data_IF_790179509332
#
_entry.id   IF_790179509332
#
_cell.length_a   1.000
_cell.length_b   1.000
_cell.length_c   1.000
_cell.angle_alpha   90.00
_cell.angle_beta   90.00
_cell.angle_gamma   90.00
#
_symmetry.space_group_name_H-M   'P 1'
#
loop_
_entity.id
_entity.type
_entity.pdbx_description
1 polymer ?
#
# COMPACT_ATOMS: atom_id res chain seq x y z
N UNK A 1 10.23 22.64 -20.13
CA UNK A 1 9.42 22.04 -19.63
C UNK A 1 9.16 21.32 -18.40
N UNK A 2 8.82 22.13 -17.48
CA UNK A 2 8.27 22.11 -15.55
C UNK A 2 6.88 21.84 -15.68
N UNK A 3 6.31 20.55 -15.21
CA UNK A 3 4.99 20.25 -14.84
C UNK A 3 4.69 20.86 -13.51
N UNK A 4 3.70 21.40 -13.48
CA UNK A 4 3.44 21.94 -11.94
C UNK A 4 3.08 20.74 -11.17
N UNK A 5 2.73 19.48 -11.01
CA UNK A 5 2.33 18.51 -10.81
C UNK A 5 3.10 17.05 -12.08
N UNK A 6 3.46 15.87 -11.30
CA UNK A 6 3.16 14.78 -12.06
C UNK A 6 2.65 13.30 -11.17
N UNK A 7 1.49 12.74 -11.41
CA UNK A 7 1.12 12.31 -10.96
C UNK A 7 1.38 10.44 -11.52
N UNK A 8 1.81 9.63 -10.80
CA UNK A 8 2.07 8.20 -11.34
C UNK A 8 0.67 7.60 -10.63
N UNK A 9 0.43 6.31 -11.34
CA UNK A 9 -0.16 5.18 -11.06
C UNK A 9 0.27 4.05 -11.09
N UNK A 10 0.59 3.85 -9.86
CA UNK A 10 1.24 1.79 -9.55
C UNK A 10 2.47 1.61 -10.29
N UNK A 11 2.42 0.23 -10.65
CA UNK A 11 3.32 -0.27 -11.71
C UNK A 11 4.37 0.17 -11.02
N UNK A 12 5.74 0.67 -11.90
CA UNK A 12 7.32 1.00 -11.48
C UNK A 12 7.62 1.81 -10.68
N UNK A 13 6.58 2.91 -10.78
CA UNK A 13 6.80 3.82 -9.52
C UNK A 13 6.69 3.79 -8.03
N UNK A 14 5.75 2.70 -7.93
CA UNK A 14 5.93 1.88 -6.76
C UNK A 14 7.16 0.70 -6.02
N UNK A 15 7.81 0.77 -6.93
CA UNK A 15 9.33 0.01 -6.91
C UNK A 15 10.60 1.00 -5.65
N UNK A 16 10.76 0.54 -4.54
CA UNK A 16 12.10 1.38 -3.93
C UNK A 16 12.98 1.26 -5.52
N UNK A 17 13.61 0.75 -6.62
CA UNK A 17 13.98 0.81 -7.28
C UNK A 17 14.35 2.37 -8.26
N UNK A 18 13.12 2.75 -8.32
CA UNK A 18 12.54 4.13 -8.90
C UNK A 18 13.42 5.23 -7.97
N UNK A 19 13.02 5.52 -7.27
CA UNK A 19 13.50 6.23 -6.11
C UNK A 19 15.09 6.09 -5.85
N UNK A 20 15.98 5.07 -5.89
CA UNK A 20 16.96 4.59 -6.01
C UNK A 20 17.85 4.91 -7.11
N UNK A 21 17.12 4.52 -8.09
CA UNK A 21 17.94 5.11 -10.21
C UNK A 21 17.44 6.42 -10.16
N UNK A 22 16.81 7.24 -9.59
CA UNK A 22 16.48 8.77 -10.16
C UNK A 22 17.04 9.45 -9.05
N UNK A 23 17.65 9.06 -7.56
CA UNK A 23 17.55 9.78 -6.73
C UNK A 23 16.61 11.38 -6.61
N UNK A 24 17.34 12.59 -6.09
CA UNK A 24 16.75 13.64 -6.12
C UNK A 24 15.79 13.75 -7.52
N UNK A 25 15.72 13.38 -8.65
CA UNK A 25 14.53 13.42 -9.88
C UNK A 25 13.45 12.97 -9.26
N UNK A 26 13.54 11.89 -8.58
CA UNK A 26 12.13 11.29 -8.12
C UNK A 26 11.35 12.24 -6.84
N UNK A 27 11.60 13.09 -6.16
CA UNK A 27 11.41 14.16 -5.51
C UNK A 27 10.23 14.55 -5.80
N UNK A 28 8.84 15.43 -5.30
CA UNK A 28 7.69 15.31 -5.03
C UNK A 28 7.21 14.73 -6.42
N UNK A 29 7.37 13.99 -6.85
CA UNK A 29 6.49 12.88 -7.95
C UNK A 29 5.36 12.09 -6.62
N UNK A 30 4.20 12.47 -7.34
CA UNK A 30 2.86 11.93 -6.64
C UNK A 30 2.59 10.23 -7.43
N UNK A 31 2.50 9.26 -6.31
CA UNK A 31 2.24 8.40 -6.71
C UNK A 31 1.05 7.45 -5.98
N UNK A 32 -0.12 7.04 -6.71
CA UNK A 32 -1.35 6.38 -6.11
C UNK A 32 -0.82 5.00 -5.88
N UNK A 33 -1.21 4.66 -4.38
CA UNK A 33 -0.39 3.24 -3.82
C UNK A 33 -1.60 2.82 -3.33
N UNK A 34 -1.32 1.14 -2.48
CA UNK A 34 -2.03 0.70 -2.16
C UNK A 34 -1.90 0.58 -0.47
N UNK A 35 -0.34 0.97 -0.35
CA UNK A 35 0.34 0.74 0.95
C UNK A 35 1.40 2.04 1.01
N UNK A 36 2.00 2.04 2.60
CA UNK A 36 3.17 2.75 1.89
C UNK A 36 3.74 2.36 3.67
N UNK A 37 4.85 2.62 3.72
CA UNK A 37 5.52 2.07 5.28
C UNK A 37 5.73 3.58 6.45
N UNK A 38 5.52 4.54 5.80
CA UNK A 38 5.48 4.99 6.21
C UNK A 38 4.01 5.62 7.45
N UNK A 39 2.89 4.96 7.10
CA UNK A 39 1.76 4.28 7.86
C UNK A 39 1.66 3.69 9.10
N UNK A 40 3.21 3.39 9.33
CA UNK A 40 3.47 2.57 10.30
C UNK A 40 3.49 3.74 11.61
N UNK A 41 3.78 5.20 11.55
CA UNK A 41 3.19 5.75 12.53
C UNK A 41 2.00 5.81 12.87
N UNK A 42 0.71 5.63 12.47
CA UNK A 42 -0.12 4.94 12.81
C UNK A 42 -0.73 3.99 12.49
N UNK A 43 -0.11 2.88 12.46
CA UNK A 43 -0.07 1.56 12.70
C UNK A 43 0.98 0.76 13.17
N UNK A 44 1.29 0.47 14.01
CA UNK A 44 2.56 0.11 14.58
C UNK A 44 2.62 -1.52 13.91
N UNK A 45 2.07 -2.85 13.45
CA UNK A 45 1.95 -3.66 12.75
C UNK A 45 2.26 -3.68 11.63
N UNK A 46 2.11 -2.90 10.74
CA UNK A 46 2.83 -2.20 9.73
C UNK A 46 4.48 -2.12 9.89
N UNK A 47 5.29 -1.86 10.74
CA UNK A 47 6.64 -1.69 11.05
C UNK A 47 6.89 -3.16 11.28
N UNK A 48 6.50 -3.23 12.08
CA UNK A 48 6.14 -5.75 12.42
C UNK A 48 6.45 -6.41 11.42
N UNK A 49 5.40 -6.27 10.64
CA UNK A 49 5.80 -6.93 9.17
C UNK A 49 6.53 -6.76 8.50
N UNK A 50 6.58 -5.33 8.33
CA UNK A 50 7.41 -4.79 7.13
C UNK A 50 9.18 -5.32 7.37
N UNK A 51 9.31 -4.66 8.96
CA UNK A 51 11.08 -5.35 9.21
C UNK A 51 11.30 -6.68 9.19
N UNK A 52 10.24 -7.66 9.37
CA UNK A 52 10.19 -9.10 9.12
C UNK A 52 10.32 -9.38 7.59
N UNK A 53 9.63 -9.14 6.81
CA UNK A 53 9.93 -8.85 5.50
C UNK A 53 11.11 -8.72 5.24
N UNK A 54 11.70 -7.56 5.08
CA UNK A 54 13.17 -6.37 5.07
C UNK A 54 13.99 -8.01 5.20
N UNK A 55 13.82 -8.48 6.59
CA UNK A 55 15.26 -9.00 7.18
C UNK A 55 15.21 -10.21 6.13
N UNK A 56 13.82 -10.75 6.09
CA UNK A 56 13.85 -12.39 4.56
C UNK A 56 14.05 -12.06 3.38
N UNK A 57 13.56 -11.42 3.19
CA UNK A 57 13.98 -10.60 1.38
C UNK A 57 15.33 -10.02 0.98
N UNK A 58 15.84 -9.60 2.09
CA UNK A 58 17.38 -8.47 1.70
C UNK A 58 16.27 -7.43 1.12
N UNK A 59 15.30 -6.90 1.04
CA UNK A 59 14.76 -5.49 0.48
C UNK A 59 13.56 -4.77 1.05
N UNK A 60 13.61 -3.88 1.00
CA UNK A 60 12.14 -3.20 1.76
C UNK A 60 10.35 -3.94 0.78
N UNK A 61 9.76 -3.59 2.24
CA UNK A 61 8.50 -3.54 1.75
C UNK A 61 7.90 -2.86 0.58
N UNK A 62 7.14 -3.54 -0.36
CA UNK A 62 6.25 -2.58 -1.23
C UNK A 62 5.25 -2.76 -1.05
N UNK A 63 4.14 -1.86 -1.66
CA UNK A 63 2.48 -2.05 -1.77
C UNK A 63 1.87 -2.99 -2.41
N UNK A 64 2.92 -3.70 -3.13
CA UNK A 64 2.33 -5.23 -4.10
C UNK A 64 3.30 -6.15 -2.91
N UNK A 65 3.83 -5.97 -2.62
CA UNK A 65 4.18 -7.30 -1.33
C UNK A 65 3.20 -7.22 -0.02
N UNK A 66 2.92 -6.15 0.26
CA UNK A 66 1.74 -5.84 1.30
C UNK A 66 0.57 -6.27 1.41
N UNK A 67 0.30 -6.28 -0.63
CA UNK A 67 -1.11 -6.24 -0.97
C UNK A 67 -1.34 -8.42 -1.55
N UNK A 68 0.30 -8.72 -1.53
CA UNK A 68 -0.17 -10.36 -1.45
C UNK A 68 0.22 -10.92 -0.12
N UNK A 69 1.13 -10.56 0.84
CA UNK A 69 0.53 -10.66 2.01
C UNK A 69 -0.66 -10.88 3.07
N UNK A 70 -1.27 -9.70 2.35
CA UNK A 70 -2.60 -9.26 2.78
C UNK A 70 -3.46 -10.44 2.42
N UNK A 71 -3.58 -11.28 1.04
CA UNK A 71 -3.90 -12.09 0.23
C UNK A 71 -3.70 -13.30 0.40
N UNK A 72 -2.64 -13.41 1.72
CA UNK A 72 -2.42 -14.78 1.49
C UNK A 72 -3.38 -14.90 2.91
N UNK A 73 -3.10 -13.53 3.99
CA UNK A 73 -3.37 -13.86 4.86
C UNK A 73 -4.83 -14.00 5.09
N UNK A 74 -5.97 -13.59 3.96
CA UNK A 74 -7.22 -14.01 4.10
C UNK A 74 -7.55 -14.98 3.32
N UNK A 75 -6.89 -15.74 2.33
CA UNK A 75 -6.79 -16.57 2.32
C UNK A 75 -6.96 -18.18 3.28
N UNK A 76 -5.78 -18.17 3.90
CA UNK A 76 -5.08 -18.58 5.56
C UNK A 76 -6.83 -18.68 6.24
N UNK A 77 -7.15 -17.64 6.86
CA UNK A 77 -8.71 -17.73 7.19
C UNK A 77 -9.82 -18.00 6.76
N UNK A 78 -9.87 -17.90 5.80
CA UNK A 78 -11.07 -18.67 4.51
C UNK A 78 -10.81 -20.05 4.64
N UNK A 79 -10.03 -20.78 4.39
CA UNK A 79 -9.74 -22.63 4.84
C UNK A 79 -9.48 -22.76 5.90
N UNK A 80 -9.21 -21.57 7.06
CA UNK A 80 -9.23 -21.84 8.20
C UNK A 80 -10.85 -21.98 8.90
N UNK A 81 -12.04 -20.99 8.25
CA UNK A 81 -13.15 -21.05 8.56
C UNK A 81 -13.65 -22.46 7.66
N UNK A 82 -13.23 -22.96 6.42
CA UNK A 82 -14.14 -23.42 5.99
C UNK A 82 -13.85 -25.09 6.46
N UNK A 83 -12.75 -25.47 7.09
CA UNK A 83 -12.03 -26.49 7.69
C UNK A 83 -12.14 -27.67 6.57
N UNK A 84 -11.50 -27.18 5.01
CA UNK A 84 -11.51 -28.01 4.03
C UNK A 84 -10.55 -26.69 3.03
N UNK A 85 -9.97 -27.58 2.34
CA UNK A 85 -9.08 -27.40 1.14
C UNK A 85 -9.87 -27.42 -0.49
N UNK A 86 -11.34 -27.94 -0.21
CA UNK A 86 -12.44 -28.38 -1.26
C UNK A 86 -12.39 -26.68 -1.90
N UNK A 87 -12.16 -26.42 -3.17
CA UNK A 87 -12.62 -25.15 -3.93
C UNK A 87 -14.12 -24.36 -3.65
N UNK A 88 -14.81 -25.10 -3.38
CA UNK A 88 -16.36 -24.47 -3.54
C UNK A 88 -16.65 -24.12 -1.92
N UNK A 89 -15.39 -24.75 -1.04
CA UNK A 89 -15.71 -24.46 -0.10
C UNK A 89 -15.17 -23.30 0.82
N UNK A 90 -13.73 -23.33 0.05
CA UNK A 90 -13.10 -21.75 0.48
C UNK A 90 -13.58 -20.55 -0.31
N UNK A 91 -14.57 -21.25 -1.77
CA UNK A 91 -14.85 -19.50 -1.93
C UNK A 91 -16.20 -19.48 -1.34
N UNK A 92 -17.00 -20.46 -0.81
CA UNK A 92 -17.93 -19.98 -0.13
C UNK A 92 -17.54 -18.88 1.10
N UNK A 93 -16.51 -19.82 1.65
CA UNK A 93 -16.14 -18.79 2.80
C UNK A 93 -15.04 -17.69 2.90
N UNK A 94 -15.16 -17.85 1.35
CA UNK A 94 -13.84 -16.20 0.89
C UNK A 94 -15.40 -15.35 1.25
N UNK A 95 -16.44 -15.34 0.61
CA UNK A 95 -17.80 -14.38 0.33
C UNK A 95 -18.24 -14.00 2.02
N UNK A 96 -17.89 -14.87 2.72
CA UNK A 96 -18.31 -14.35 4.47
C UNK A 96 -17.22 -13.97 4.83
N UNK A 97 -16.04 -13.35 3.91
CA UNK A 97 -14.76 -12.97 4.83
C UNK A 97 -15.12 -11.03 5.20
N UNK A 98 -15.13 -10.82 6.53
CA UNK A 98 -15.14 -10.08 7.37
C UNK A 98 -14.19 -9.76 8.50
N UNK A 99 -13.12 -9.44 7.54
CA UNK A 99 -11.66 -9.08 8.12
C UNK A 99 -11.91 -7.47 8.65
N UNK A 100 -11.12 -7.13 9.89
CA UNK A 100 -11.27 -5.89 9.97
C UNK A 100 -10.30 -4.83 10.11
N UNK A 101 -10.14 -3.98 10.52
CA UNK A 101 -8.99 -2.59 10.06
C UNK A 101 -7.75 -3.07 10.46
N UNK A 102 -8.28 -3.35 12.17
CA UNK A 102 -6.98 -3.11 12.87
C UNK A 102 -6.01 -5.17 12.51
N UNK A 103 -6.89 -5.88 12.09
CA UNK A 103 -6.42 -6.86 11.67
C UNK A 103 -5.27 -7.08 10.64
N UNK A 104 -5.24 -5.84 9.80
CA UNK A 104 -4.65 -5.59 8.39
C UNK A 104 -3.58 -4.89 8.40
N UNK A 105 -2.47 -4.83 7.48
CA UNK A 105 -1.10 -4.37 7.35
C UNK A 105 -2.27 -2.85 6.42
N UNK A 106 -2.91 -3.76 5.45
CA UNK A 106 -3.06 -2.32 4.99
C UNK A 106 -4.17 -1.42 5.05
N UNK A 107 -4.38 -0.19 4.44
CA UNK A 107 -4.97 1.49 5.08
C UNK A 107 -6.25 1.07 4.69
N UNK A 108 -6.92 -0.29 4.97
CA UNK A 108 -8.19 -0.09 4.02
C UNK A 108 -9.38 -0.52 5.64
N UNK A 109 -10.40 -0.50 4.99
CA UNK A 109 -11.31 -0.21 6.12
C UNK A 109 -11.77 -1.83 6.39
N UNK A 110 -10.91 -3.22 6.04
CA UNK A 110 -11.10 -4.10 6.06
C UNK A 110 -11.18 -4.91 5.10
N UNK A 111 -11.90 -6.39 4.85
CA UNK A 111 -12.31 -6.63 3.67
C UNK A 111 -12.99 -7.69 3.71
N UNK A 112 -14.64 -7.62 2.91
CA UNK A 112 -15.30 -8.07 2.66
C UNK A 112 -15.98 -8.03 1.27
N UNK A 113 -15.91 -9.04 0.76
CA UNK A 113 -16.41 -9.40 -0.86
C UNK A 113 -17.40 -8.94 -1.20
N UNK A 114 -17.92 -8.46 -2.12
CA UNK A 114 -19.10 -8.16 -2.81
C UNK A 114 -19.38 -9.73 -3.49
N UNK A 115 -20.57 -10.26 -3.23
CA UNK A 115 -21.04 -11.43 -3.66
C UNK A 115 -21.60 -11.19 -4.89
N UNK A 116 -21.36 -10.58 -5.64
CA UNK A 116 -22.21 -10.52 -6.89
C UNK A 116 -20.56 -10.37 -7.76
N UNK A 117 -19.77 -9.36 -7.55
CA UNK A 117 -18.59 -8.74 -8.32
C UNK A 117 -17.49 -9.47 -7.54
N UNK A 118 -17.20 -10.15 -6.16
CA UNK A 118 -16.44 -11.26 -5.86
C UNK A 118 -15.38 -9.91 -5.39
N UNK A 119 -15.33 -8.51 -5.67
CA UNK A 119 -14.49 -7.96 -5.16
C UNK A 119 -14.58 -7.33 -4.18
N UNK A 120 -13.28 -7.11 -2.93
CA UNK A 120 -12.96 -6.00 -1.75
C UNK A 120 -14.08 -5.00 -1.66
N UNK A 121 -15.20 -4.46 -1.25
CA UNK A 121 -15.98 -3.24 -0.78
C UNK A 121 -15.26 -2.69 -0.15
N UNK A 122 -14.21 -3.08 0.83
CA UNK A 122 -13.69 -2.02 1.69
C UNK A 122 -12.03 -1.23 1.51
N UNK A 123 -11.79 -1.92 0.68
CA UNK A 123 -10.41 -1.23 -0.34
C UNK A 123 -10.43 -0.22 -0.48
N UNK A 124 -9.25 0.59 -0.27
CA UNK A 124 -8.42 2.17 -0.24
C UNK A 124 -7.33 2.04 -0.88
N UNK A 125 -7.52 2.92 -1.77
CA UNK A 125 -6.16 3.34 -1.81
C UNK A 125 -5.80 4.55 -1.06
N UNK A 126 -4.35 5.12 -1.54
CA UNK A 126 -3.55 6.48 -0.86
C UNK A 126 -2.73 7.11 -1.63
N UNK A 127 -2.67 8.22 -1.87
CA UNK A 127 -1.47 9.02 -2.41
C UNK A 127 -0.28 9.39 -2.12
N UNK A 128 0.67 9.18 -2.29
CA UNK A 128 1.87 9.21 -1.85
C UNK A 128 2.56 9.86 -2.37
N UNK A 129 3.79 10.92 -1.91
CA UNK A 129 4.29 12.30 -2.49
C UNK A 129 5.99 11.64 -2.38
N UNK A 130 6.96 11.86 -3.02
CA UNK A 130 8.47 11.47 -2.98
C UNK A 130 8.86 12.92 -2.19
N UNK A 131 9.35 12.87 -0.88
CA UNK A 131 10.33 13.73 -0.11
C UNK A 131 11.18 13.46 0.00
N UNK A 132 12.41 14.39 -0.26
CA UNK A 132 14.03 13.51 0.07
C UNK A 132 14.58 11.89 0.15
N UNK A 133 13.69 11.93 -0.93
CA UNK A 133 14.39 10.51 -1.29
C UNK A 133 13.02 9.22 -0.40
N UNK A 134 11.95 9.53 0.30
CA UNK A 134 11.18 8.82 0.92
C UNK A 134 9.85 9.24 0.59
N UNK A 135 8.93 7.90 0.77
CA UNK A 135 7.58 7.85 -0.06
C UNK A 135 7.05 8.36 1.41
N UNK A 136 5.83 9.65 1.47
CA UNK A 136 5.29 9.91 2.47
C UNK A 136 3.72 9.79 1.70
N UNK A 137 3.10 9.55 2.97
CA UNK A 137 1.14 9.55 2.61
C UNK A 137 0.70 11.12 2.56
N UNK A 138 0.07 11.49 1.64
CA UNK A 138 -0.10 12.70 1.39
C UNK A 138 -2.02 12.92 1.64
N UNK A 139 -2.57 11.81 1.32
CA UNK A 139 -3.62 11.55 1.30
C UNK A 139 -4.07 10.43 1.70
N UNK A 140 -4.97 10.16 2.03
CA UNK A 140 -6.17 10.71 2.51
C UNK A 140 -5.86 11.81 4.16
N UNK A 141 -6.67 13.12 3.96
CA UNK A 141 -5.61 13.79 4.87
C UNK A 141 -5.62 13.52 6.53
N UNK A 142 -6.53 11.95 6.85
CA UNK A 142 -6.70 11.64 8.34
C UNK A 142 -5.44 10.38 8.55
N UNK A 143 -4.84 10.07 7.17
CA UNK A 143 -3.62 9.29 6.59
C UNK A 143 -2.52 9.54 6.60
N UNK A 144 -2.65 11.20 6.01
CA UNK A 144 -1.53 12.20 5.89
C UNK A 144 -0.27 11.64 7.26
N UNK A 145 1.20 11.64 6.63
CA UNK A 145 1.87 11.97 7.52
C UNK A 145 2.94 12.76 7.18
N UNK A 146 2.74 13.79 6.48
CA UNK A 146 3.43 14.74 5.93
C UNK A 146 2.33 16.02 4.50
N UNK A 147 2.90 16.92 4.96
CA UNK A 147 1.85 18.01 4.04
C UNK A 147 2.29 17.69 2.48
N UNK A 148 1.27 17.93 1.63
CA UNK A 148 1.58 18.14 0.31
C UNK A 148 2.86 19.30 -0.25
N UNK A 149 3.66 19.24 -1.12
CA UNK A 149 4.00 20.04 -1.34
C UNK A 149 3.68 20.23 -2.97
N UNK A 150 3.40 21.53 -2.82
CA UNK A 150 2.89 21.85 -4.79
C UNK A 150 2.59 23.25 -4.81
N UNK A 151 3.00 24.02 -5.50
CA UNK A 151 3.21 22.94 -6.84
C UNK A 151 4.59 22.85 -7.06
N UNK A 152 5.20 21.93 -7.90
CA UNK A 152 6.56 21.31 -7.97
C UNK A 152 7.24 22.63 -8.34
N UNK A 153 8.68 22.40 -7.27
CA UNK A 153 9.66 23.38 -7.25
C UNK A 153 10.01 23.40 -8.98
N UNK A 154 10.69 24.30 -9.18
CA UNK A 154 11.37 24.51 -10.62
C UNK A 154 12.43 23.63 -10.46
N UNK A 155 12.93 23.06 -11.74
CA UNK A 155 14.28 21.82 -12.15
C UNK A 155 15.54 22.74 -11.20
N UNK A 156 15.83 23.96 -11.09
CA UNK A 156 17.02 24.88 -10.43
C UNK A 156 16.66 24.59 -8.71
N UNK A 157 15.59 24.56 -8.69
CA UNK A 157 15.10 24.46 -6.81
C UNK A 157 15.06 23.24 -6.15
N UNK A 158 15.18 22.03 -7.35
CA UNK A 158 14.89 20.68 -6.69
C UNK A 158 16.04 20.57 -5.95
N UNK A 159 15.67 19.96 -4.85
CA UNK A 159 17.02 19.07 -4.00
C UNK A 159 16.82 18.03 -3.53
#
# INVERSE_FOLDING_TARGET
FAPSALIANNAGFNDPEFVKSLGKDANYIFSREVWAKDLSAKKPMIKTIADIFEKRAGKPMSGDYARSFTGMIVLADAINRAKSTEPDKIQKALLETNIKPDQLIMPWNGVRFDPKSHQNMLGKGIIVQIQNGERYTVWPFNLATKDVIWPFPKWEGRK
#
